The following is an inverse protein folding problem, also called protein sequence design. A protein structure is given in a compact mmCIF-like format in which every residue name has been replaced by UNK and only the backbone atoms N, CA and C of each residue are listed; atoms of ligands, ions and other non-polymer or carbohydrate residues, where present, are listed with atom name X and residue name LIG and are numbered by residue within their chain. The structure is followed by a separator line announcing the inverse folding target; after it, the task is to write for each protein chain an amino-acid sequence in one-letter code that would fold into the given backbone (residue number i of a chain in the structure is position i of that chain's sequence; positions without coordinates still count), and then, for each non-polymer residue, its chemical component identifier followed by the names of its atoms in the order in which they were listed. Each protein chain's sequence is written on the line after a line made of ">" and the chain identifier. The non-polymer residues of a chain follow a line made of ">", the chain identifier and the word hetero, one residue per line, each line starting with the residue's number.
data_IF_655353829265
#
_entry.id   IF_655353829265
#
_cell.length_a   1.000
_cell.length_b   1.000
_cell.length_c   1.000
_cell.angle_alpha   90.00
_cell.angle_beta   90.00
_cell.angle_gamma   90.00
#
_symmetry.space_group_name_H-M   'P 1'
#
loop_
_entity.id
_entity.type
_entity.pdbx_description
1 polymer ?
#
# COMPACT_ATOMS: atom_id res chain seq x y z
N UNK A 1 -7.66 37.40 3.05
CA UNK A 1 -7.71 36.87 2.25
C UNK A 1 -6.46 35.84 2.52
N UNK A 2 -5.53 35.81 3.01
CA UNK A 2 -4.38 35.08 3.83
C UNK A 2 -5.52 33.92 4.73
N UNK A 3 -6.55 34.42 5.62
CA UNK A 3 -6.78 33.17 6.65
C UNK A 3 -7.70 32.70 5.99
N UNK A 4 -8.58 33.11 5.12
CA UNK A 4 -9.53 32.28 4.22
C UNK A 4 -8.62 30.56 3.11
N UNK A 5 -7.61 31.09 2.85
CA UNK A 5 -6.89 30.58 1.71
C UNK A 5 -5.96 29.16 2.99
N UNK A 6 -5.74 29.35 4.36
CA UNK A 6 -5.49 28.65 5.30
C UNK A 6 -6.65 27.48 5.96
N UNK A 7 -7.81 28.07 5.78
CA UNK A 7 -8.86 27.46 6.11
C UNK A 7 -9.33 26.42 5.16
N UNK A 8 -9.74 27.00 3.93
CA UNK A 8 -9.44 25.90 2.77
C UNK A 8 -8.29 25.19 2.75
N UNK A 9 -7.54 25.35 2.88
CA UNK A 9 -6.10 23.96 2.95
C UNK A 9 -6.79 22.78 4.20
N UNK A 10 -6.51 23.35 4.88
CA UNK A 10 -7.26 23.11 6.26
C UNK A 10 -7.83 21.66 6.19
N UNK A 11 -9.56 22.45 5.69
CA UNK A 11 -10.78 21.55 5.13
C UNK A 11 -9.92 20.40 4.29
N UNK A 12 -9.46 20.80 3.45
CA UNK A 12 -9.11 19.61 2.16
C UNK A 12 -7.96 19.25 2.54
N UNK A 13 -7.29 19.33 3.81
CA UNK A 13 -6.21 17.94 4.59
C UNK A 13 -7.11 17.19 5.23
N UNK A 14 -8.41 17.29 6.03
CA UNK A 14 -9.37 16.46 6.85
C UNK A 14 -10.58 15.88 5.62
N UNK A 15 -10.56 16.40 5.28
CA UNK A 15 -11.50 15.56 3.76
C UNK A 15 -10.61 14.93 3.05
N UNK A 16 -9.21 14.98 2.71
CA UNK A 16 -7.73 13.48 2.59
C UNK A 16 -7.90 13.00 3.58
N UNK A 17 -7.54 12.69 4.74
CA UNK A 17 -7.62 12.29 5.72
C UNK A 17 -8.81 11.31 5.48
N UNK A 18 -10.31 11.45 5.43
CA UNK A 18 -11.43 10.80 5.64
C UNK A 18 -11.62 9.68 4.38
N UNK A 19 -11.32 10.44 3.33
CA UNK A 19 -10.67 9.34 2.13
C UNK A 19 -10.21 8.08 2.20
N UNK A 20 -8.77 8.40 2.81
CA UNK A 20 -7.90 7.77 2.79
C UNK A 20 -7.94 6.49 3.80
N UNK A 21 -8.89 7.25 5.17
CA UNK A 21 -9.46 6.21 6.02
C UNK A 21 -9.89 5.11 5.26
N UNK A 22 -10.94 5.00 5.08
CA UNK A 22 -11.88 4.05 4.30
C UNK A 22 -11.03 3.39 2.73
N UNK A 23 -10.28 4.01 2.43
CA UNK A 23 -9.16 3.56 1.29
C UNK A 23 -8.57 2.72 1.73
N UNK A 24 -7.44 2.49 2.82
CA UNK A 24 -6.63 1.67 3.64
C UNK A 24 -7.46 0.72 4.14
N UNK A 25 -8.87 1.05 4.72
CA UNK A 25 -9.68 -0.04 5.24
C UNK A 25 -9.89 -0.90 4.19
N UNK A 26 -10.89 -0.41 3.00
CA UNK A 26 -11.26 -1.32 1.98
C UNK A 26 -9.71 -2.13 1.38
N UNK A 27 -8.54 -1.04 0.96
CA UNK A 27 -7.66 -2.31 0.56
C UNK A 27 -7.25 -3.48 1.77
N UNK A 28 -6.95 -3.20 3.02
CA UNK A 28 -6.63 -4.18 4.21
C UNK A 28 -7.66 -5.27 3.93
N UNK A 29 -9.11 -4.90 3.72
CA UNK A 29 -10.45 -6.17 3.50
C UNK A 29 -9.98 -6.58 2.58
N UNK A 30 -10.18 -6.17 1.45
CA UNK A 30 -10.17 -6.72 0.12
C UNK A 30 -8.87 -7.58 -0.25
N UNK A 31 -7.56 -7.22 0.22
CA UNK A 31 -6.55 -7.82 0.37
C UNK A 31 -6.34 -8.96 1.44
N UNK A 32 -7.42 -9.01 2.51
CA UNK A 32 -7.14 -10.27 3.00
C UNK A 32 -8.42 -11.50 3.11
N UNK A 33 -9.36 -10.58 2.39
CA UNK A 33 -10.26 -11.39 1.77
C UNK A 33 -9.77 -12.30 0.58
N UNK A 34 -9.27 -11.09 -0.09
CA UNK A 34 -8.42 -12.18 -1.73
C UNK A 34 -7.44 -13.12 -1.20
N UNK A 35 -6.32 -13.32 -0.19
CA UNK A 35 -5.25 -13.95 0.33
C UNK A 35 -6.58 -14.94 0.73
N UNK A 36 -7.44 -15.17 1.25
CA UNK A 36 -8.39 -16.06 2.57
C UNK A 36 -8.92 -17.16 0.87
N UNK A 37 -9.44 -16.39 -0.29
CA UNK A 37 -10.00 -16.89 -0.79
C UNK A 37 -9.09 -17.54 -1.81
N UNK A 38 -8.07 -17.19 -1.86
CA UNK A 38 -6.84 -18.06 -2.68
C UNK A 38 -6.63 -18.93 -1.89
N UNK A 39 -6.29 -19.22 -0.89
CA UNK A 39 -6.02 -20.45 0.02
C UNK A 39 -7.04 -21.42 0.07
N UNK A 40 -8.70 -20.72 0.36
CA UNK A 40 -9.74 -21.64 0.56
C UNK A 40 -9.86 -22.51 -1.30
N UNK A 41 -9.80 -21.68 -2.36
CA UNK A 41 -10.69 -22.17 -3.40
C UNK A 41 -9.28 -22.67 -4.25
N UNK A 42 -8.90 -23.94 -4.67
CA UNK A 42 -8.22 -23.94 -5.62
C UNK A 42 -8.85 -24.15 -7.30
N UNK A 43 -8.76 -22.87 -7.61
CA UNK A 43 -9.28 -22.83 -9.30
C UNK A 43 -8.46 -22.17 -10.03
N UNK A 44 -8.14 -22.65 -11.42
CA UNK A 44 -6.84 -22.58 -12.50
C UNK A 44 -6.88 -20.66 -12.95
N UNK A 45 -8.40 -20.37 -13.00
CA UNK A 45 -8.34 -18.96 -13.13
C UNK A 45 -8.26 -17.81 -12.62
N UNK A 46 -7.53 -18.29 -11.04
CA UNK A 46 -7.52 -17.44 -9.82
C UNK A 46 -5.72 -17.69 -9.63
N UNK A 47 -4.85 -18.35 -10.63
CA UNK A 47 -3.54 -18.76 -10.58
C UNK A 47 -3.02 -17.14 -11.32
N UNK A 48 -3.64 -16.54 -12.26
CA UNK A 48 -2.85 -15.53 -12.67
C UNK A 48 -2.84 -14.51 -11.59
N UNK A 49 -3.68 -14.39 -10.36
CA UNK A 49 -3.64 -13.51 -9.17
C UNK A 49 -2.68 -13.89 -8.20
N UNK A 50 -1.99 -15.58 -8.31
CA UNK A 50 -1.58 -16.35 -6.85
C UNK A 50 -0.36 -15.59 -7.30
N UNK A 51 0.73 -15.23 -6.38
CA UNK A 51 1.97 -15.05 -6.45
C UNK A 51 2.79 -16.27 -6.60
N UNK A 52 2.44 -16.82 -5.55
CA UNK A 52 3.22 -18.55 -5.51
C UNK A 52 3.06 -19.02 -7.30
N UNK A 53 2.28 -19.02 -7.83
CA UNK A 53 2.59 -19.78 -9.44
C UNK A 53 3.30 -19.01 -10.11
N UNK A 54 3.31 -17.58 -10.29
CA UNK A 54 4.07 -16.63 -10.73
C UNK A 54 5.35 -17.13 -10.44
N UNK A 55 5.80 -16.59 -9.32
CA UNK A 55 7.43 -17.96 -8.67
C UNK A 55 7.40 -18.65 -9.23
N UNK A 56 6.76 -19.73 -8.88
CA UNK A 56 7.13 -21.35 -9.80
C UNK A 56 7.23 -21.06 -11.57
N UNK A 57 6.41 -20.21 -11.92
CA UNK A 57 6.80 -20.12 -13.70
C UNK A 57 8.00 -19.13 -13.66
N UNK A 58 8.37 -17.80 -13.29
CA UNK A 58 9.31 -17.10 -13.43
C UNK A 58 10.75 -17.61 -13.42
N UNK A 59 10.83 -18.44 -12.09
CA UNK A 59 12.34 -19.18 -12.31
C UNK A 59 13.08 -19.31 -12.68
N UNK A 60 12.94 -20.47 -13.91
CA UNK A 60 13.14 -20.45 -15.37
C UNK A 60 14.10 -19.42 -15.73
N UNK A 61 13.29 -18.32 -15.55
CA UNK A 61 13.78 -17.26 -15.93
C UNK A 61 14.79 -16.04 -15.38
N UNK A 62 14.57 -15.96 -14.23
CA UNK A 62 15.11 -15.46 -13.38
C UNK A 62 16.31 -15.65 -12.25
N UNK A 63 16.47 -17.07 -11.98
CA UNK A 63 17.46 -17.85 -12.00
C UNK A 63 17.54 -17.82 -10.57
N UNK A 64 16.25 -17.30 -9.69
CA UNK A 64 16.19 -17.42 -8.24
C UNK A 64 15.59 -19.06 -7.71
N UNK A 65 15.77 -19.77 -7.01
CA UNK A 65 14.85 -20.62 -6.43
C UNK A 65 13.44 -20.41 -6.04
N UNK A 66 12.28 -21.14 -5.96
CA UNK A 66 10.83 -21.00 -6.10
C UNK A 66 11.29 -20.90 -4.37
N UNK A 67 11.88 -21.88 -3.31
CA UNK A 67 11.52 -21.67 -1.93
C UNK A 67 11.75 -20.08 -1.22
N UNK A 68 13.33 -19.76 -1.69
CA UNK A 68 13.34 -18.74 -1.03
C UNK A 68 13.14 -17.79 -1.34
N UNK A 69 12.30 -17.67 -2.51
CA UNK A 69 11.45 -16.64 -3.29
C UNK A 69 9.93 -16.22 -2.93
N UNK A 70 9.83 -17.67 -2.56
CA UNK A 70 8.08 -17.94 -1.68
C UNK A 70 8.47 -17.37 -0.05
N UNK A 71 9.39 -17.62 0.75
CA UNK A 71 9.64 -17.07 2.10
C UNK A 71 9.71 -15.25 1.76
N UNK A 72 10.69 -14.71 0.97
CA UNK A 72 10.74 -13.37 1.05
C UNK A 72 9.03 -12.82 0.83
N UNK A 73 8.48 -12.94 -0.21
CA UNK A 73 6.95 -12.67 -0.63
C UNK A 73 6.43 -12.84 0.50
N UNK A 74 6.43 -13.73 0.84
CA UNK A 74 5.26 -13.78 2.68
C UNK A 74 5.59 -12.88 3.18
N UNK A 75 7.26 -12.89 3.64
CA UNK A 75 7.64 -11.95 4.52
C UNK A 75 7.19 -10.27 3.80
N UNK A 76 7.49 -10.18 2.84
CA UNK A 76 6.96 -8.74 2.34
C UNK A 76 5.58 -8.63 2.16
N UNK A 77 4.71 -9.52 2.03
CA UNK A 77 3.13 -9.66 1.93
C UNK A 77 2.59 -9.10 3.13
N UNK A 78 3.10 -9.95 4.44
CA UNK A 78 2.83 -9.71 5.75
C UNK A 78 3.34 -8.36 6.01
N UNK A 79 4.32 -7.78 5.70
CA UNK A 79 4.95 -6.44 6.29
C UNK A 79 3.77 -5.55 5.47
N UNK A 80 3.54 -5.66 4.15
CA UNK A 80 2.56 -4.50 3.75
C UNK A 80 1.36 -4.83 4.55
N UNK A 81 0.95 -6.20 5.11
CA UNK A 81 -0.59 -5.80 5.65
C UNK A 81 -0.73 -5.28 6.88
N UNK A 82 0.84 -5.58 7.46
CA UNK A 82 0.70 -4.79 8.80
C UNK A 82 0.94 -3.19 8.98
N UNK A 83 1.55 -2.74 7.38
CA UNK A 83 2.01 -1.55 7.11
C UNK A 83 0.60 -0.67 6.89
N UNK A 84 -0.33 -1.17 6.21
CA UNK A 84 -1.78 -1.13 5.76
C UNK A 84 -2.48 -1.27 6.87
N UNK A 85 -2.47 -1.89 7.57
CA UNK A 85 -3.21 -2.16 9.22
C UNK A 85 -3.13 -0.61 10.08
N UNK A 86 -1.32 -0.47 9.89
CA UNK A 86 -0.87 0.72 11.09
C UNK A 86 -1.60 2.04 10.50
N UNK A 87 -1.54 2.21 9.34
CA UNK A 87 -2.08 3.51 8.33
C UNK A 87 -3.71 3.78 8.64
N UNK A 88 -4.14 2.41 8.27
CA UNK A 88 -5.57 2.38 8.45
C UNK A 88 -6.16 2.87 9.78
N UNK A 89 -5.92 2.12 10.91
CA UNK A 89 -5.87 2.67 12.13
C UNK A 89 -5.41 4.22 12.56
N UNK A 90 -3.87 4.37 12.43
CA UNK A 90 -3.54 5.51 12.79
C UNK A 90 -4.24 7.20 12.16
N UNK A 91 -4.86 6.64 11.05
CA UNK A 91 -5.90 7.62 10.48
C UNK A 91 -7.16 7.67 11.29
N UNK A 92 -7.50 6.64 11.73
CA UNK A 92 -8.73 6.83 12.25
C UNK A 92 -8.56 7.18 13.53
N UNK A 93 -7.27 7.20 14.20
CA UNK A 93 -7.05 7.64 15.80
C UNK A 93 -5.99 8.69 15.65
N UNK A 94 -6.07 10.16 14.81
CA UNK A 94 -5.27 11.60 14.67
C UNK A 94 -5.29 11.72 15.85
N UNK A 95 -5.34 11.19 17.47
CA UNK A 95 -5.44 11.88 18.42
C UNK A 95 -4.04 12.21 19.10
N UNK A 96 -3.02 12.11 18.57
CA UNK A 96 -1.64 12.26 19.25
C UNK A 96 -0.95 12.47 18.30
N UNK A 97 0.19 13.69 18.57
CA UNK A 97 1.60 13.95 17.39
C UNK A 97 2.51 12.13 17.25
N UNK A 98 2.17 11.50 18.53
CA UNK A 98 3.38 10.20 18.35
C UNK A 98 1.95 9.35 17.30
N UNK A 99 0.79 9.12 17.22
CA UNK A 99 0.45 8.49 16.24
C UNK A 99 0.52 8.85 14.87
N UNK A 100 0.69 10.36 14.28
CA UNK A 100 1.05 10.83 13.31
C UNK A 100 2.58 10.53 12.75
N UNK A 101 3.41 10.50 13.98
CA UNK A 101 4.25 10.45 13.68
C UNK A 101 4.37 8.71 12.96
N UNK A 102 4.20 7.47 13.73
CA UNK A 102 4.43 6.40 13.42
C UNK A 102 3.74 5.96 12.03
N UNK A 103 2.10 6.92 11.68
CA UNK A 103 1.95 6.64 10.46
C UNK A 103 2.48 7.02 8.92
N UNK A 104 3.14 8.44 9.16
CA UNK A 104 4.11 9.23 8.59
C UNK A 104 5.80 7.78 8.41
N UNK A 105 6.04 7.35 9.54
CA UNK A 105 6.96 5.96 9.29
C UNK A 105 6.84 5.20 8.92
N UNK A 106 5.58 4.45 9.09
CA UNK A 106 4.89 3.32 8.43
C UNK A 106 4.42 3.47 7.15
N UNK A 107 3.98 4.42 6.69
CA UNK A 107 3.74 4.91 5.28
C UNK A 107 4.73 5.42 4.55
N UNK A 108 6.15 5.72 4.81
CA UNK A 108 7.50 5.84 4.40
C UNK A 108 7.93 4.35 4.21
N UNK A 109 8.24 3.50 5.18
CA UNK A 109 8.62 2.21 4.94
C UNK A 109 7.56 1.57 3.87
N UNK A 110 6.44 1.84 3.85
CA UNK A 110 5.73 1.29 3.10
C UNK A 110 5.76 2.26 1.72
N UNK A 111 6.24 2.92 1.37
CA UNK A 111 7.02 3.33 -0.44
C UNK A 111 8.31 2.38 -0.51
N UNK A 112 9.06 2.73 0.33
CA UNK A 112 10.26 1.79 0.73
C UNK A 112 9.71 0.07 -0.14
N UNK A 113 9.62 -0.16 0.43
CA UNK A 113 8.88 -1.46 0.49
C UNK A 113 7.90 -2.07 -0.90
N UNK A 114 7.04 -0.86 -1.22
CA UNK A 114 6.02 -1.40 -2.31
C UNK A 114 7.57 -1.10 -3.71
N UNK A 115 7.90 0.08 -3.47
CA UNK A 115 9.37 0.35 -4.62
C UNK A 115 10.36 -0.88 -4.86
N UNK A 116 10.50 -1.50 -3.82
CA UNK A 116 11.57 -3.16 -3.92
C UNK A 116 10.29 -3.46 -4.68
N UNK A 117 8.91 -4.04 -4.40
CA UNK A 117 7.94 -5.24 -5.04
C UNK A 117 8.06 -4.32 -6.74
N UNK A 118 8.18 -3.34 -7.12
CA UNK A 118 7.87 -2.55 -8.30
C UNK A 118 9.32 -2.90 -9.07
N UNK A 119 10.59 -2.50 -8.58
CA UNK A 119 11.71 -3.00 -9.18
C UNK A 119 11.78 -4.33 -9.27
N UNK A 120 11.37 -5.60 -8.43
CA UNK A 120 11.49 -6.65 -8.95
C UNK A 120 10.78 -7.04 -9.84
N UNK A 121 9.14 -6.37 -10.15
CA UNK A 121 8.22 -6.63 -11.66
C UNK A 121 9.04 -6.06 -12.56
N UNK A 122 9.43 -4.76 -12.69
CA UNK A 122 10.41 -3.94 -13.82
C UNK A 122 11.18 -5.09 -14.73
N UNK A 123 12.46 -5.32 -13.09
CA UNK A 123 12.88 -5.87 -13.39
C UNK A 123 13.10 -7.63 -13.99
N UNK A 124 11.97 -8.29 -13.51
CA UNK A 124 11.18 -9.39 -14.15
C UNK A 124 10.02 -9.50 -15.51
N UNK A 125 9.59 -7.98 -15.83
CA UNK A 125 9.74 -8.00 -17.26
C UNK A 125 10.49 -7.58 -18.31
N UNK A 126 11.90 -6.75 -17.62
CA UNK A 126 13.16 -6.95 -18.75
C UNK A 126 13.58 -8.39 -19.32
N UNK A 127 13.50 -9.06 -18.26
CA UNK A 127 14.49 -10.64 -18.69
C UNK A 127 13.67 -11.33 -18.81
N UNK A 128 11.65 -12.05 -18.99
CA UNK A 128 11.57 -12.71 -19.80
C UNK A 128 10.73 -11.72 -20.92
N UNK A 129 11.13 -10.78 -20.96
CA UNK A 129 10.65 -10.27 -22.23
C UNK A 129 8.95 -10.37 -22.73
N UNK A 130 8.58 -8.90 -23.66
CA UNK A 130 7.51 -8.93 -24.11
C UNK A 130 6.49 -9.67 -24.53
N UNK A 131 6.73 -11.14 -25.21
CA UNK A 131 6.15 -12.12 -25.66
C UNK A 131 5.91 -13.08 -24.82
N UNK A 132 6.27 -13.05 -23.60
CA UNK A 132 5.58 -14.44 -22.64
C UNK A 132 4.69 -13.73 -22.13
N UNK A 133 3.85 -15.21 -21.93
CA UNK A 133 2.74 -15.66 -21.04
C UNK A 133 2.40 -14.84 -19.85
N UNK A 134 3.61 -14.79 -19.14
CA UNK A 134 3.75 -14.43 -18.02
C UNK A 134 3.56 -12.86 -17.74
N UNK A 135 4.09 -11.88 -18.94
CA UNK A 135 3.95 -10.61 -19.35
C UNK A 135 2.89 -10.10 -18.60
N UNK A 136 1.33 -10.44 -19.22
CA UNK A 136 0.19 -9.96 -18.72
C UNK A 136 0.36 -9.88 -17.40
N UNK A 137 0.65 -11.14 -16.58
CA UNK A 137 0.85 -11.36 -15.10
C UNK A 137 1.62 -10.11 -14.64
N UNK A 138 2.84 -10.00 -14.83
CA UNK A 138 3.71 -8.77 -14.37
C UNK A 138 2.83 -7.74 -14.33
N UNK A 139 2.82 -6.97 -15.71
CA UNK A 139 1.56 -5.95 -16.00
C UNK A 139 0.49 -5.30 -14.95
N UNK A 140 -0.40 -6.96 -14.78
CA UNK A 140 -1.04 -6.62 -13.32
C UNK A 140 -0.58 -6.11 -12.11
N UNK A 141 0.38 -6.59 -11.86
CA UNK A 141 1.23 -6.45 -10.49
C UNK A 141 1.97 -5.16 -10.64
N UNK A 142 2.39 -4.71 -11.27
CA UNK A 142 2.90 -3.37 -11.90
C UNK A 142 1.87 -1.82 -11.37
N UNK A 143 0.98 -2.58 -12.54
CA UNK A 143 -0.31 -1.26 -12.52
C UNK A 143 -0.44 -1.37 -10.83
N UNK A 144 -1.03 -2.45 -10.40
CA UNK A 144 -1.54 -2.70 -8.25
C UNK A 144 -0.47 -1.93 -7.25
N UNK A 145 0.95 -2.29 -8.24
CA UNK A 145 2.27 -1.91 -7.52
C UNK A 145 2.26 -0.30 -7.33
N UNK A 146 2.12 0.42 -8.48
CA UNK A 146 2.00 1.49 -8.87
C UNK A 146 1.20 2.34 -7.90
N UNK A 147 -0.12 2.23 -8.25
CA UNK A 147 -1.49 2.41 -7.96
C UNK A 147 -0.85 2.85 -5.97
N UNK A 148 -0.85 1.60 -5.77
CA UNK A 148 -0.33 1.56 -4.24
C UNK A 148 1.25 2.82 -3.60
N UNK A 149 1.75 2.58 -4.29
CA UNK A 149 3.06 3.56 -4.50
C UNK A 149 2.61 4.98 -4.59
N UNK A 150 1.94 5.27 -5.48
CA UNK A 150 0.93 6.42 -5.08
C UNK A 150 0.51 6.66 -4.22
N UNK A 151 -0.01 6.02 -3.36
CA UNK A 151 -1.06 6.39 -2.69
C UNK A 151 -0.04 6.64 -0.92
N UNK A 152 0.83 5.74 -1.31
CA UNK A 152 1.46 5.49 -0.13
C UNK A 152 2.43 7.30 0.05
N UNK A 153 2.98 7.29 -1.03
CA UNK A 153 3.88 8.67 -1.70
C UNK A 153 3.00 9.88 -0.96
N UNK A 154 1.61 10.23 -1.76
CA UNK A 154 0.61 11.02 -0.74
C UNK A 154 -0.10 10.86 0.44
N UNK A 155 0.07 9.87 0.96
CA UNK A 155 -0.26 9.25 2.48
C UNK A 155 0.68 9.80 3.16
N UNK A 156 2.17 9.97 3.06
CA UNK A 156 3.56 10.34 3.21
C UNK A 156 3.48 11.63 3.58
N UNK A 157 2.96 12.39 2.45
CA UNK A 157 3.14 13.99 2.24
C UNK A 157 1.94 14.53 3.25
N UNK A 158 0.81 13.98 3.18
CA UNK A 158 -0.26 14.40 4.05
C UNK A 158 -0.07 14.44 5.71
N UNK A 159 0.59 13.16 5.75
CA UNK A 159 1.16 13.06 7.48
C UNK A 159 2.04 14.13 7.86
N UNK A 160 2.73 14.56 6.88
CA UNK A 160 3.61 15.45 7.04
C UNK A 160 2.88 16.69 7.33
N UNK A 161 2.04 16.90 6.87
CA UNK A 161 1.30 17.89 6.18
C UNK A 161 0.65 18.12 7.85
N UNK A 162 0.02 17.64 7.99
CA UNK A 162 -0.84 17.04 9.60
C UNK A 162 -0.11 16.95 10.85
N UNK A 163 1.26 17.24 10.66
CA UNK A 163 2.35 16.99 11.87
C UNK A 163 2.36 18.67 12.17
N UNK A 164 2.76 19.13 11.21
CA UNK A 164 3.36 20.52 10.64
C UNK A 164 2.13 21.71 11.36
N UNK A 165 0.91 21.27 10.52
CA UNK A 165 -0.10 21.95 10.63
C UNK A 165 -1.31 22.06 11.54
N UNK A 166 -1.17 20.97 11.98
CA UNK A 166 -3.30 20.98 12.59
C UNK A 166 -2.18 20.31 13.87
N UNK A 167 -1.94 21.24 15.05
CA UNK A 167 -1.68 20.29 15.86
C UNK A 167 -3.11 19.57 16.74
N UNK A 168 -2.52 18.82 17.84
CA UNK A 168 -3.69 18.04 18.56
C UNK A 168 -4.97 18.99 18.99
N UNK A 169 -5.27 20.35 19.50
CA UNK A 169 -6.34 21.23 19.96
C UNK A 169 -7.31 21.14 18.54
N UNK A 170 -6.79 21.53 17.58
CA UNK A 170 -7.62 21.45 16.06
C UNK A 170 -8.79 20.95 15.56
N UNK A 171 -8.29 19.32 15.95
CA UNK A 171 -9.04 18.25 15.87
C UNK A 171 -10.28 17.80 16.51
N UNK A 172 -10.20 18.02 18.16
CA UNK A 172 -10.99 17.68 19.38
C UNK A 172 -12.44 18.47 19.34
N UNK A 173 -12.01 19.88 18.57
CA UNK A 173 -13.07 20.67 18.31
C UNK A 173 -13.89 20.31 17.16
N UNK A 174 -13.38 19.44 16.29
CA UNK A 174 -14.71 18.83 15.21
C UNK A 174 -14.88 17.30 15.16
N UNK A 175 -14.91 16.76 16.42
CA UNK A 175 -15.30 15.95 16.99
C UNK A 175 -16.57 15.94 17.49
N UNK A 176 -17.10 17.44 17.89
CA UNK A 176 -18.17 17.58 19.22
C UNK A 176 -19.13 17.90 18.21
N UNK A 177 -19.16 18.26 17.23
CA UNK A 177 -20.49 18.58 15.64
C UNK A 177 -20.49 17.68 15.22
#
# INVERSE_FOLDING_TARGET
>A
MVQQGKLKSVMNTLLAVKILRWVYLGIFLIGFFTIVLLHAVPKPFLDIIRMPTFIRAAEPYLGFSYDPSLLFYQIILLSFFLIVLIDAVSLFFLSSNLIKKISSTFSFVGVILIGLVITYFLYSLFIIGADSVLTKTILIYLVVSLSLFTLYIYTFWLDKDLIRHLPTRAIANNREK
#
